data_IF_241287407104
#
_entry.id   IF_241287407104
#
_cell.length_a   1.000
_cell.length_b   1.000
_cell.length_c   1.000
_cell.angle_alpha   90.00
_cell.angle_beta   90.00
_cell.angle_gamma   90.00
#
_symmetry.space_group_name_H-M   'P 1'
#
loop_
_entity.id
_entity.type
_entity.pdbx_description
1 polymer ?
#
# COMPACT_ATOMS: atom_id res chain seq x y z
N UNK A 1 -18.70 12.84 40.67
CA UNK A 1 -18.70 11.68 42.01
C UNK A 1 -19.52 9.97 40.82
N UNK A 2 -18.99 9.26 40.97
CA UNK A 2 -19.72 7.92 41.14
C UNK A 2 -19.25 7.40 39.50
N UNK A 3 -18.62 6.61 39.64
CA UNK A 3 -18.45 5.45 39.35
C UNK A 3 -19.05 4.40 38.56
N UNK A 4 -19.14 3.51 37.81
CA UNK A 4 -18.01 2.70 37.25
C UNK A 4 -18.39 1.53 36.38
N UNK A 5 -17.46 0.87 35.62
CA UNK A 5 -17.50 -0.71 35.50
C UNK A 5 -18.77 -1.37 34.20
N UNK A 6 -18.66 -2.23 33.42
CA UNK A 6 -17.46 -3.20 32.82
C UNK A 6 -18.03 -3.77 31.27
N UNK A 7 -17.53 -4.21 30.92
CA UNK A 7 -17.40 -5.34 29.78
C UNK A 7 -16.65 -5.27 28.59
N UNK A 8 -15.20 -5.58 28.43
CA UNK A 8 -14.66 -6.81 28.37
C UNK A 8 -15.08 -7.26 27.18
N UNK A 9 -14.23 -7.78 26.13
CA UNK A 9 -14.40 -8.68 24.85
C UNK A 9 -12.88 -9.04 24.06
N UNK A 10 -12.65 -9.65 24.56
CA UNK A 10 -11.59 -10.62 23.70
C UNK A 10 -9.87 -9.90 22.40
N UNK A 11 -8.82 -10.22 23.75
CA UNK A 11 -7.73 -9.87 22.97
C UNK A 11 -7.28 -11.51 22.10
N UNK A 12 -6.97 -11.82 21.21
CA UNK A 12 -6.00 -12.48 20.55
C UNK A 12 -4.87 -11.88 19.05
N UNK A 13 -3.56 -11.62 19.64
CA UNK A 13 -2.71 -12.28 19.33
C UNK A 13 -2.22 -11.86 17.92
N UNK A 14 -2.88 -10.99 17.38
CA UNK A 14 -2.05 -10.44 15.89
C UNK A 14 -0.95 -9.54 16.03
N UNK A 15 -0.03 -10.02 16.74
CA UNK A 15 1.81 -9.17 16.46
C UNK A 15 1.68 -9.66 15.15
N UNK A 16 1.46 -8.41 14.30
CA UNK A 16 1.26 -8.09 12.83
C UNK A 16 2.23 -7.44 13.04
N UNK A 17 3.52 -8.51 12.83
CA UNK A 17 5.02 -8.15 12.64
C UNK A 17 4.99 -6.88 11.76
N UNK A 18 5.70 -5.77 12.49
CA UNK A 18 5.87 -4.87 12.04
C UNK A 18 6.47 -4.72 11.07
N UNK A 19 5.98 -4.88 9.18
CA UNK A 19 5.86 -5.06 8.16
C UNK A 19 6.49 -3.92 7.65
N UNK A 20 7.98 -3.33 7.35
CA UNK A 20 8.91 -2.90 7.24
C UNK A 20 8.57 -2.28 5.65
N UNK A 21 8.67 -0.82 5.68
CA UNK A 21 8.14 -0.27 4.59
C UNK A 21 9.66 -0.47 3.99
N UNK A 22 9.75 -1.18 2.27
CA UNK A 22 10.75 -1.18 1.86
C UNK A 22 11.30 0.61 1.41
N UNK A 23 10.29 0.95 0.74
CA UNK A 23 10.66 2.91 0.31
C UNK A 23 11.13 3.03 1.55
N UNK A 24 11.27 3.47 3.18
CA UNK A 24 11.39 3.62 4.06
C UNK A 24 13.30 3.19 3.81
N UNK A 25 13.35 1.94 3.56
CA UNK A 25 14.94 1.27 4.56
C UNK A 25 15.59 2.10 2.69
N UNK A 26 15.05 1.72 1.50
CA UNK A 26 15.98 2.86 0.49
C UNK A 26 16.08 4.15 0.63
N UNK A 27 15.75 4.49 1.35
CA UNK A 27 15.51 6.07 1.54
C UNK A 27 14.89 7.29 0.84
N UNK A 28 13.64 5.75 -0.16
CA UNK A 28 12.89 6.71 -1.45
C UNK A 28 12.14 8.48 -0.87
N UNK A 29 12.67 9.23 -1.43
CA UNK A 29 11.83 10.67 -1.11
C UNK A 29 10.37 10.16 -1.46
N UNK A 30 10.16 10.21 -3.00
CA UNK A 30 9.34 10.18 -4.08
C UNK A 30 9.40 9.00 -4.96
N UNK A 31 8.47 8.47 -5.13
CA UNK A 31 7.76 7.36 -6.26
C UNK A 31 7.24 8.14 -7.49
N UNK A 32 8.48 8.16 -8.25
CA UNK A 32 7.34 8.62 -9.66
C UNK A 32 6.49 7.42 -10.62
N UNK A 33 5.85 8.52 -11.52
CA UNK A 33 4.94 7.45 -12.43
C UNK A 33 5.84 7.07 -13.82
N UNK A 34 7.71 7.46 -13.74
CA UNK A 34 8.04 6.70 -14.77
C UNK A 34 8.96 5.87 -14.33
N UNK A 35 8.64 5.42 -13.38
CA UNK A 35 9.83 3.86 -12.58
C UNK A 35 8.79 2.70 -13.33
N UNK A 36 8.60 2.36 -13.93
CA UNK A 36 7.97 0.83 -14.23
C UNK A 36 8.30 0.05 -13.66
N UNK A 37 9.14 -0.45 -13.38
CA UNK A 37 9.83 -1.78 -12.82
C UNK A 37 9.42 -1.50 -11.60
N UNK A 38 9.42 -0.13 -10.48
CA UNK A 38 9.31 -0.35 -9.21
C UNK A 38 7.27 -0.40 -9.22
N UNK A 39 6.69 0.02 -10.20
CA UNK A 39 5.50 0.36 -9.93
C UNK A 39 4.48 -0.72 -10.28
N UNK A 40 5.41 -2.20 -11.06
CA UNK A 40 4.82 -3.49 -11.57
C UNK A 40 5.10 -4.30 -10.88
N UNK A 41 5.54 -3.60 -9.81
CA UNK A 41 5.58 -4.90 -8.21
C UNK A 41 4.70 -4.67 -7.06
N UNK A 42 4.28 -3.06 -7.52
CA UNK A 42 2.98 -3.00 -6.37
C UNK A 42 1.45 -3.08 -7.20
N UNK A 43 1.67 -3.58 -8.44
CA UNK A 43 0.50 -4.05 -9.66
C UNK A 43 0.77 -5.29 -9.36
N UNK A 44 -1.02 -6.09 -9.65
CA UNK A 44 -1.39 -7.18 -9.79
C UNK A 44 -1.09 -7.41 -11.10
N UNK A 45 -1.16 -9.29 -11.49
CA UNK A 45 -1.39 -9.26 -13.16
C UNK A 45 -2.20 -9.35 -13.41
N UNK A 46 -3.89 -8.79 -12.96
CA UNK A 46 -5.01 -8.10 -13.32
C UNK A 46 -4.74 -6.51 -13.27
N UNK A 47 -3.92 -6.09 -13.37
CA UNK A 47 -3.70 -4.74 -12.94
C UNK A 47 -4.14 -3.66 -12.25
N UNK A 48 -4.47 -4.47 -10.87
CA UNK A 48 -4.96 -3.49 -9.55
C UNK A 48 -4.47 -3.75 -9.05
N UNK A 49 -4.40 -2.06 -7.96
CA UNK A 49 -3.48 -2.01 -7.21
C UNK A 49 -2.71 -3.04 -5.93
N UNK A 50 -2.07 -3.22 -5.82
CA UNK A 50 -1.60 -4.04 -4.07
C UNK A 50 -1.64 -3.40 -3.04
N UNK A 51 -2.59 -3.63 -2.34
CA UNK A 51 -3.23 -3.04 -0.90
C UNK A 51 -2.34 -2.74 0.07
N UNK A 52 -1.83 -2.40 0.82
CA UNK A 52 -1.00 -1.65 1.85
C UNK A 52 -0.65 -2.71 2.99
N UNK A 53 -1.67 -3.39 2.82
CA UNK A 53 -1.91 -4.91 4.18
C UNK A 53 -1.25 -6.15 3.74
N UNK A 54 -0.27 -6.16 2.16
CA UNK A 54 0.05 -6.99 1.58
C UNK A 54 1.29 -6.62 1.61
N UNK A 55 1.78 -5.24 1.14
CA UNK A 55 3.08 -5.00 1.29
C UNK A 55 4.03 -3.84 2.21
N UNK A 56 2.95 -3.75 2.90
CA UNK A 56 3.69 -3.25 4.23
C UNK A 56 4.34 -2.11 4.28
N UNK A 57 3.81 -1.48 2.94
CA UNK A 57 3.79 0.12 2.68
C UNK A 57 2.98 1.36 4.14
N UNK A 58 4.19 2.14 4.01
CA UNK A 58 3.21 3.20 5.22
C UNK A 58 2.65 3.84 4.08
N UNK A 59 1.30 4.10 4.53
CA UNK A 59 -0.11 5.09 4.42
C UNK A 59 0.49 6.47 3.16
N UNK A 60 1.17 7.53 3.84
CA UNK A 60 2.48 7.83 3.12
C UNK A 60 2.42 7.92 1.63
N UNK A 61 3.50 6.60 1.88
CA UNK A 61 3.89 5.92 0.53
C UNK A 61 3.10 5.29 -0.40
N UNK A 62 1.73 4.35 0.05
CA UNK A 62 0.77 4.36 -0.81
C UNK A 62 0.02 5.32 -1.36
N UNK A 63 -0.11 6.64 -0.90
CA UNK A 63 -0.58 7.84 -1.64
C UNK A 63 0.16 7.87 -2.59
N UNK A 64 1.55 8.53 -2.26
CA UNK A 64 1.83 8.72 -3.36
C UNK A 64 1.78 7.54 -4.76
N UNK A 65 2.38 5.98 -4.71
CA UNK A 65 2.27 5.29 -5.52
C UNK A 65 1.07 4.89 -6.26
N UNK A 66 -0.35 5.34 -5.65
CA UNK A 66 -1.33 5.13 -6.09
C UNK A 66 -1.66 6.15 -7.20
N UNK A 67 -1.53 7.43 -6.30
CA UNK A 67 -1.23 8.55 -7.90
C UNK A 67 -0.09 8.75 -8.67
N UNK A 68 1.08 7.67 -8.80
CA UNK A 68 1.92 7.75 -9.65
C UNK A 68 1.50 6.89 -10.78
N UNK A 69 0.98 5.70 -10.01
CA UNK A 69 -0.10 4.42 -11.04
C UNK A 69 -1.18 5.19 -11.67
N UNK A 70 -1.91 5.86 -11.52
CA UNK A 70 -2.98 6.72 -12.03
C UNK A 70 -2.02 7.52 -12.94
N UNK A 71 -1.49 8.09 -12.64
CA UNK A 71 -0.69 8.65 -13.96
C UNK A 71 0.10 7.82 -15.15
N UNK A 72 0.89 6.79 -14.44
CA UNK A 72 1.33 5.95 -15.40
C UNK A 72 -0.19 5.72 -16.42
N UNK A 73 -1.26 4.90 -15.71
CA UNK A 73 -2.30 4.72 -16.66
C UNK A 73 -2.70 5.59 -17.73
N UNK A 74 -2.40 6.65 -17.09
CA UNK A 74 -3.01 7.99 -18.04
C UNK A 74 -2.28 8.00 -19.31
N UNK A 75 -1.44 7.62 -18.76
CA UNK A 75 -0.02 7.96 -20.11
C UNK A 75 -0.10 6.38 -20.94
N UNK A 76 -0.78 5.10 -20.88
CA UNK A 76 -1.00 3.68 -21.30
C UNK A 76 0.51 3.18 -20.83
N UNK A 77 1.61 3.48 -19.80
CA UNK A 77 2.53 2.94 -19.40
C UNK A 77 2.24 1.41 -18.57
N UNK A 78 0.92 1.73 -18.02
CA UNK A 78 0.33 0.09 -17.12
C UNK A 78 -1.09 0.50 -17.54
N UNK A 79 -1.60 -0.78 -18.34
CA UNK A 79 -3.19 -1.41 -18.29
C UNK A 79 -4.06 -0.78 -16.95
N UNK A 80 -5.42 -0.64 -17.15
CA UNK A 80 -5.89 -0.70 -16.23
C UNK A 80 -6.41 -2.13 -15.77
N UNK A 81 -6.89 -3.04 -16.64
CA UNK A 81 -7.37 -4.16 -16.54
C UNK A 81 -6.38 -5.44 -17.69
N UNK A 82 -6.51 -6.43 -17.34
CA UNK A 82 -5.64 -7.73 -17.95
C UNK A 82 -7.12 -8.69 -18.95
N UNK A 83 -7.95 -8.08 -18.59
CA UNK A 83 -9.11 -9.12 -19.07
C UNK A 83 -9.33 -7.56 -20.85
N UNK A 84 -9.34 -8.27 -21.42
CA UNK A 84 -9.97 -8.41 -23.01
C UNK A 84 -11.15 -8.86 -23.79
#
# INVERSE_FOLDING_TARGET
>A
MSRDQRGSGGGSRFSRRRKFCRFTAEGVKSIDYKDLATLKGYVTETGKIVPSRITGTKSFYQRQLAVAIKRARFLALLPYTDQH
#
